data_IF_424901541724
#
_entry.id   IF_424901541724
#
_cell.length_a   1.000
_cell.length_b   1.000
_cell.length_c   1.000
_cell.angle_alpha   90.00
_cell.angle_beta   90.00
_cell.angle_gamma   90.00
#
_symmetry.space_group_name_H-M   'P 1'
#
loop_
_entity.id
_entity.type
_entity.pdbx_description
1 polymer ?
#
# COMPACT_ATOMS: atom_id res chain seq x y z
N UNK A 1 -28.79 32.02 27.49
CA UNK A 1 -27.32 30.98 27.33
C UNK A 1 -27.95 29.35 27.86
N UNK A 2 -26.55 28.94 27.35
CA UNK A 2 -26.20 27.84 27.08
C UNK A 2 -26.39 27.45 25.61
N UNK A 3 -25.21 27.41 25.08
CA UNK A 3 -24.74 25.92 24.05
C UNK A 3 -23.67 25.78 24.30
N UNK A 4 -23.82 24.95 24.61
CA UNK A 4 -22.29 24.06 25.35
C UNK A 4 -21.64 23.08 24.27
N UNK A 5 -20.78 24.11 23.27
CA UNK A 5 -20.62 23.28 21.78
C UNK A 5 -19.71 22.04 22.36
N UNK A 6 -19.42 21.18 22.43
CA UNK A 6 -18.08 20.42 23.11
C UNK A 6 -17.71 20.33 21.71
N UNK A 7 -16.28 20.77 21.51
CA UNK A 7 -15.05 20.22 21.20
C UNK A 7 -14.08 19.50 21.56
N UNK A 8 -14.62 18.05 21.55
CA UNK A 8 -13.85 17.05 21.76
C UNK A 8 -13.50 15.70 21.41
N UNK A 9 -12.53 16.21 19.98
CA UNK A 9 -12.82 14.91 19.02
C UNK A 9 -11.00 15.01 18.33
N UNK A 10 -10.05 15.02 18.60
CA UNK A 10 -8.60 15.31 18.02
C UNK A 10 -7.48 15.16 19.04
N UNK A 11 -7.91 13.28 19.42
CA UNK A 11 -6.71 12.46 20.56
C UNK A 11 -7.02 11.27 19.87
N UNK A 12 -7.14 10.64 18.59
CA UNK A 12 -7.34 9.72 18.30
C UNK A 12 -6.40 9.35 16.52
N UNK A 13 -5.59 9.97 16.19
CA UNK A 13 -5.05 9.59 15.07
C UNK A 13 -3.32 9.06 15.43
N UNK A 14 -3.08 8.56 16.79
CA UNK A 14 -1.67 8.28 16.92
C UNK A 14 -1.49 7.06 16.94
N UNK A 15 -3.01 6.31 16.71
CA UNK A 15 -3.20 4.77 17.13
C UNK A 15 -3.30 3.72 15.69
N UNK A 16 -2.85 4.51 14.46
CA UNK A 16 -3.23 4.02 13.31
C UNK A 16 -1.75 3.73 12.93
N UNK A 17 -0.73 4.13 13.55
CA UNK A 17 0.33 4.02 12.98
C UNK A 17 0.81 2.02 13.09
N UNK A 18 0.13 1.56 14.22
CA UNK A 18 0.52 0.17 14.72
C UNK A 18 -0.26 -1.18 14.08
N UNK A 19 -0.96 -0.89 13.18
CA UNK A 19 -1.90 -1.75 12.17
C UNK A 19 -1.24 -1.60 10.56
N UNK A 20 -0.42 -0.63 10.31
CA UNK A 20 0.41 -0.50 9.22
C UNK A 20 1.96 -1.38 9.61
N UNK A 21 2.08 -2.42 10.29
CA UNK A 21 2.65 -2.99 10.34
C UNK A 21 1.99 -4.55 8.88
N UNK A 22 2.51 -4.54 7.84
CA UNK A 22 2.42 -5.24 6.55
C UNK A 22 2.22 -6.36 6.89
N UNK A 23 1.40 -7.15 6.89
CA UNK A 23 1.60 -8.78 7.55
C UNK A 23 1.71 -9.33 6.34
N UNK A 24 3.12 -9.84 5.89
CA UNK A 24 3.32 -10.30 5.32
C UNK A 24 3.04 -11.97 5.22
N UNK A 25 2.31 -12.18 6.61
CA UNK A 25 2.36 -13.80 7.21
C UNK A 25 1.18 -14.35 6.44
N UNK A 26 0.61 -13.60 5.11
CA UNK A 26 0.14 -14.38 4.38
C UNK A 26 0.51 -15.07 3.05
N UNK A 27 1.61 -14.54 2.77
CA UNK A 27 2.70 -14.74 1.53
C UNK A 27 3.34 -16.63 2.04
N UNK A 28 2.57 -17.22 0.71
CA UNK A 28 3.45 -18.94 0.80
C UNK A 28 4.71 -18.55 -0.19
N UNK A 29 5.16 -17.73 -0.55
CA UNK A 29 6.56 -18.00 -1.46
C UNK A 29 7.35 -16.76 -0.83
N UNK A 30 8.27 -16.73 -1.37
CA UNK A 30 9.40 -15.83 -1.67
C UNK A 30 8.86 -14.58 -2.40
N UNK A 31 8.74 -15.38 -3.53
CA UNK A 31 8.33 -14.45 -4.57
C UNK A 31 7.18 -13.40 -4.46
N UNK A 32 6.13 -14.08 -3.96
CA UNK A 32 5.27 -13.34 -3.22
C UNK A 32 5.28 -12.38 -1.98
N UNK A 33 6.51 -12.46 -1.41
CA UNK A 33 6.69 -11.26 -0.53
C UNK A 33 7.41 -10.33 -1.37
N UNK A 34 7.82 -10.73 -2.41
CA UNK A 34 8.39 -9.51 -3.68
C UNK A 34 7.08 -8.87 -4.26
N UNK A 35 6.36 -9.37 -4.28
CA UNK A 35 5.12 -8.94 -4.70
C UNK A 35 4.35 -8.00 -4.02
N UNK A 36 4.15 -7.97 -2.81
CA UNK A 36 3.35 -7.98 -2.00
C UNK A 36 4.59 -6.18 -1.52
N UNK A 37 5.67 -6.47 -1.65
CA UNK A 37 6.89 -5.36 -1.48
C UNK A 37 6.77 -4.08 -2.69
N UNK A 38 6.42 -4.68 -3.69
CA UNK A 38 5.92 -3.66 -5.27
C UNK A 38 4.63 -3.00 -5.05
N UNK A 39 3.51 -3.68 -4.60
CA UNK A 39 2.01 -3.20 -4.55
C UNK A 39 2.30 -1.96 -3.37
N UNK A 40 3.04 -2.55 -2.32
CA UNK A 40 3.17 -1.57 -0.62
C UNK A 40 3.55 -0.60 -1.46
N UNK A 41 4.49 -0.14 -2.11
CA UNK A 41 5.73 0.87 -3.17
C UNK A 41 4.69 1.41 -4.36
N UNK A 42 4.21 1.25 -4.83
CA UNK A 42 2.94 1.85 -5.24
C UNK A 42 2.11 2.00 -4.41
N UNK A 43 1.23 1.89 -3.40
CA UNK A 43 0.76 2.31 -2.46
C UNK A 43 1.02 3.91 -1.76
N UNK A 44 2.22 3.98 -1.76
CA UNK A 44 3.00 4.57 -1.12
C UNK A 44 3.13 6.00 -1.91
N UNK A 45 3.76 5.17 -3.37
CA UNK A 45 3.52 6.47 -4.27
C UNK A 45 2.12 6.91 -4.77
N UNK A 46 0.94 6.33 -4.19
CA UNK A 46 -0.10 6.88 -4.68
C UNK A 46 -0.27 7.92 -3.77
N UNK A 47 -0.45 7.73 -2.74
CA UNK A 47 -0.66 8.71 -1.56
C UNK A 47 0.52 9.45 -1.28
N UNK A 48 1.77 9.31 -1.83
CA UNK A 48 2.22 10.22 -2.21
C UNK A 48 1.69 11.66 -3.41
N UNK A 49 1.26 10.95 -4.76
CA UNK A 49 0.51 11.59 -5.58
C UNK A 49 -0.44 12.79 -5.10
N UNK A 50 -1.77 11.56 -4.59
CA UNK A 50 -2.90 12.36 -3.83
C UNK A 50 -2.35 13.52 -3.20
N UNK A 51 -0.90 13.60 -2.07
CA UNK A 51 -0.71 15.08 -1.42
C UNK A 51 0.05 15.72 -2.37
N UNK A 52 0.46 15.45 -4.09
CA UNK A 52 1.32 16.34 -5.00
C UNK A 52 0.64 17.96 -5.07
N UNK A 53 1.74 18.98 -4.75
CA UNK A 53 1.17 19.94 -4.79
C UNK A 53 1.28 20.53 -6.11
N UNK A 54 1.59 19.71 -6.94
CA UNK A 54 1.14 20.10 -9.02
C UNK A 54 1.25 19.04 -9.71
N UNK A 55 0.39 19.43 -10.51
CA UNK A 55 -0.26 18.08 -11.65
C UNK A 55 0.82 17.26 -12.06
N UNK A 56 2.10 18.10 -12.12
CA UNK A 56 3.20 17.06 -13.15
C UNK A 56 3.36 16.57 -12.14
N UNK A 57 3.60 16.56 -10.58
CA UNK A 57 4.29 15.77 -9.66
C UNK A 57 3.45 14.62 -9.31
N UNK A 58 2.08 14.72 -9.25
CA UNK A 58 1.34 13.94 -9.52
C UNK A 58 1.29 12.75 -10.53
N UNK A 59 1.40 13.36 -11.73
CA UNK A 59 1.46 12.11 -13.03
C UNK A 59 2.63 11.64 -12.65
N UNK A 60 4.07 12.19 -12.18
CA UNK A 60 4.98 11.69 -12.39
C UNK A 60 5.22 10.56 -11.56
N UNK A 61 4.76 10.52 -10.33
CA UNK A 61 4.29 9.62 -9.12
C UNK A 61 3.35 8.43 -9.42
N UNK A 62 2.30 8.79 -9.82
CA UNK A 62 0.99 8.03 -10.62
C UNK A 62 1.88 6.73 -11.75
N UNK A 63 2.93 7.53 -12.59
CA UNK A 63 3.50 6.93 -13.89
C UNK A 63 4.31 6.02 -13.01
N UNK A 64 4.76 6.05 -12.04
CA UNK A 64 6.11 5.06 -11.22
C UNK A 64 5.32 4.31 -10.21
N UNK A 65 3.88 4.50 -10.11
CA UNK A 65 3.09 3.38 -8.82
C UNK A 65 2.65 2.62 -9.84
N UNK A 66 2.16 2.78 -11.03
CA UNK A 66 1.79 2.24 -12.13
C UNK A 66 2.87 1.32 -12.43
N UNK A 67 4.14 1.34 -12.61
CA UNK A 67 5.53 0.96 -12.60
C UNK A 67 5.67 -0.40 -11.96
N UNK A 68 5.08 -0.01 -10.73
CA UNK A 68 5.47 -1.03 -9.52
C UNK A 68 4.20 -1.97 -9.62
N UNK A 69 2.48 -1.62 -9.85
CA UNK A 69 1.96 -2.31 -9.74
C UNK A 69 2.13 -3.20 -11.20
N UNK A 70 2.71 -2.98 -11.98
CA UNK A 70 2.69 -4.14 -13.12
C UNK A 70 4.08 -5.13 -12.68
N UNK A 71 4.85 -4.25 -11.69
CA UNK A 71 5.61 -5.56 -11.64
C UNK A 71 5.27 -6.44 -10.56
N UNK A 72 4.48 -6.00 -9.58
CA UNK A 72 4.02 -6.74 -9.02
C UNK A 72 3.06 -8.24 -9.85
N UNK A 73 1.88 -7.26 -10.11
CA UNK A 73 1.40 -8.51 -11.01
C UNK A 73 2.32 -9.72 -11.96
N UNK A 74 3.19 -9.05 -12.57
CA UNK A 74 4.64 -10.32 -13.19
C UNK A 74 5.34 -10.51 -11.81
N UNK A 75 5.10 -10.64 -10.31
CA UNK A 75 6.20 -11.42 -9.62
C UNK A 75 4.85 -12.36 -8.88
N UNK A 76 3.02 -11.81 -8.76
CA UNK A 76 2.04 -12.81 -8.30
C UNK A 76 1.98 -14.01 -9.64
N UNK A 77 1.97 -13.80 -10.87
CA UNK A 77 1.61 -14.72 -11.73
C UNK A 77 2.83 -15.80 -11.48
N UNK A 78 3.93 -15.33 -11.14
CA UNK A 78 5.29 -16.47 -10.79
C UNK A 78 5.12 -17.14 -9.63
N UNK A 79 4.30 -16.36 -8.68
CA UNK A 79 4.11 -17.20 -6.76
C UNK A 79 3.14 -17.91 -7.12
N UNK A 80 2.06 -17.59 -8.39
CA UNK A 80 0.99 -18.74 -7.96
C UNK A 80 1.91 -19.85 -9.01
N UNK A 81 2.29 -19.67 -9.76
CA UNK A 81 3.45 -20.99 -10.84
C UNK A 81 3.65 -21.75 -9.68
N UNK A 82 4.79 -21.34 -8.75
CA UNK A 82 5.37 -21.30 -8.16
C UNK A 82 4.95 -22.67 -6.82
N UNK A 83 3.51 -22.18 -6.37
CA UNK A 83 2.24 -22.69 -5.61
C UNK A 83 1.93 -23.66 -6.15
N UNK A 84 1.59 -23.92 -7.37
CA UNK A 84 1.36 -24.99 -8.15
C UNK A 84 2.13 -26.11 -8.20
N UNK A 85 3.17 -25.97 -8.14
CA UNK A 85 4.52 -26.48 -8.17
C UNK A 85 4.51 -27.41 -6.98
N UNK A 86 4.72 -26.57 -5.89
CA UNK A 86 4.67 -26.94 -4.50
C UNK A 86 3.44 -27.84 -3.84
N UNK A 87 2.06 -27.63 -4.65
CA UNK A 87 1.16 -28.30 -4.16
C UNK A 87 1.26 -29.63 -4.72
N UNK A 88 1.84 -29.97 -5.55
CA UNK A 88 2.12 -31.65 -6.53
C UNK A 88 2.49 -32.29 -5.59
#
# INVERSE_FOLDING_TARGET
MRKLTIFTATAAALALSACAQEDTSGAETATEVEAQKAEMEADRLDEAADNATTEAGEEALEDKAAAMEDKADVLEEKADEEEGVLAQ
#
